data_IF_757884383712
#
_entry.id   IF_757884383712
#
_cell.length_a   1.000
_cell.length_b   1.000
_cell.length_c   1.000
_cell.angle_alpha   90.00
_cell.angle_beta   90.00
_cell.angle_gamma   90.00
#
_symmetry.space_group_name_H-M   'P 1'
#
loop_
_entity.id
_entity.type
_entity.pdbx_description
1 polymer ?
#
# COMPACT_ATOMS: atom_id res chain seq x y z
N UNK A 1 -42.31 20.55 -0.85
CA UNK A 1 -41.17 21.16 0.46
C UNK A 1 -40.17 20.52 0.16
N UNK A 2 -39.11 21.41 -0.38
CA UNK A 2 -37.88 20.76 -0.31
C UNK A 2 -37.13 19.71 0.70
N UNK A 3 -37.17 18.79 1.10
CA UNK A 3 -36.86 17.50 2.01
C UNK A 3 -35.81 18.45 2.74
N UNK A 4 -35.88 19.01 3.87
CA UNK A 4 -34.54 19.65 4.54
C UNK A 4 -33.71 18.32 4.87
N UNK A 5 -33.55 17.15 4.99
CA UNK A 5 -33.30 16.07 5.41
C UNK A 5 -33.18 16.15 7.12
N UNK A 6 -34.49 16.58 7.93
CA UNK A 6 -34.05 16.43 9.04
C UNK A 6 -35.58 15.63 9.46
N UNK A 7 -35.07 14.72 9.92
CA UNK A 7 -36.03 13.98 11.00
C UNK A 7 -36.58 13.59 12.29
N UNK A 8 -37.50 13.34 12.73
CA UNK A 8 -37.95 13.96 13.56
C UNK A 8 -38.10 12.21 15.03
N UNK A 9 -38.14 12.14 15.52
CA UNK A 9 -37.99 11.27 16.81
C UNK A 9 -38.80 9.87 16.44
N UNK A 10 -40.22 10.35 15.48
CA UNK A 10 -41.28 9.52 15.93
C UNK A 10 -40.76 8.78 14.36
N UNK A 11 -40.29 9.22 13.04
CA UNK A 11 -40.13 8.83 11.80
C UNK A 11 -38.93 7.59 12.03
N UNK A 12 -38.05 8.08 13.57
CA UNK A 12 -36.86 6.60 13.56
C UNK A 12 -37.52 5.50 14.20
N UNK A 13 -38.67 5.70 14.65
CA UNK A 13 -39.29 4.57 15.10
C UNK A 13 -40.90 3.76 14.43
N UNK A 14 -40.34 4.32 13.18
CA UNK A 14 -41.67 3.78 11.93
C UNK A 14 -40.79 2.46 11.12
N UNK A 15 -41.44 1.80 10.73
CA UNK A 15 -41.33 0.64 9.61
C UNK A 15 -40.17 1.31 8.81
N UNK A 16 -40.36 2.80 7.92
CA UNK A 16 -39.40 2.73 7.39
C UNK A 16 -37.86 3.46 7.66
N UNK A 17 -37.22 2.92 9.09
CA UNK A 17 -35.81 3.46 9.63
C UNK A 17 -35.00 3.21 8.13
N UNK A 18 -34.62 2.49 7.79
CA UNK A 18 -33.80 2.11 6.48
C UNK A 18 -33.37 3.57 5.53
N UNK A 19 -34.83 4.15 5.36
CA UNK A 19 -35.20 5.15 4.35
C UNK A 19 -34.89 5.94 4.90
N UNK A 20 -35.41 6.43 6.20
CA UNK A 20 -34.82 7.58 7.17
C UNK A 20 -33.33 7.61 7.31
N UNK A 21 -33.11 6.77 7.44
CA UNK A 21 -31.55 6.71 8.02
C UNK A 21 -30.42 6.98 6.60
N UNK A 22 -31.23 7.06 5.42
CA UNK A 22 -30.39 6.99 4.28
C UNK A 22 -30.21 8.59 3.45
N UNK A 23 -31.94 8.97 3.94
CA UNK A 23 -32.05 10.46 3.70
C UNK A 23 -31.87 11.54 5.11
N UNK A 24 -31.85 11.51 5.71
CA UNK A 24 -31.61 12.21 7.22
C UNK A 24 -30.10 12.68 7.10
N UNK A 25 -30.36 13.77 7.65
CA UNK A 25 -29.01 14.55 7.79
C UNK A 25 -28.53 14.70 9.25
N UNK A 26 -29.76 15.69 9.77
CA UNK A 26 -30.17 16.04 11.01
C UNK A 26 -31.26 15.18 11.40
N UNK A 27 -31.09 14.18 12.43
CA UNK A 27 -31.96 14.05 13.65
C UNK A 27 -31.85 14.54 14.91
N UNK A 28 -33.42 15.02 15.20
CA UNK A 28 -33.84 15.65 16.68
C UNK A 28 -34.22 14.73 17.18
N UNK A 29 -34.20 15.18 18.75
CA UNK A 29 -35.41 14.31 19.73
C UNK A 29 -34.69 13.39 19.57
N UNK A 30 -33.94 12.84 19.53
CA UNK A 30 -33.16 11.52 19.86
C UNK A 30 -33.13 10.56 21.31
N UNK A 31 -33.56 9.65 21.16
CA UNK A 31 -33.17 8.77 22.72
C UNK A 31 -31.34 8.15 22.58
N UNK A 32 -31.20 7.53 23.12
CA UNK A 32 -30.26 6.72 23.33
C UNK A 32 -30.10 5.62 22.46
N UNK A 33 -31.51 4.97 22.61
CA UNK A 33 -31.95 3.68 21.92
C UNK A 33 -32.10 3.81 19.89
N UNK A 34 -32.69 5.52 19.94
CA UNK A 34 -32.79 5.52 18.00
C UNK A 34 -31.30 5.46 17.45
N UNK A 35 -30.06 6.53 18.64
CA UNK A 35 -28.99 6.57 18.11
C UNK A 35 -28.37 4.82 18.11
N UNK A 36 -28.63 4.22 18.76
CA UNK A 36 -27.95 3.06 18.30
C UNK A 36 -28.42 1.93 17.18
N UNK A 37 -29.66 1.61 16.93
CA UNK A 37 -30.54 1.73 16.15
C UNK A 37 -30.42 1.94 14.89
N UNK A 38 -30.41 3.61 14.99
CA UNK A 38 -29.75 4.36 13.47
C UNK A 38 -28.32 3.50 13.49
N UNK A 39 -27.32 3.74 13.77
CA UNK A 39 -26.16 2.97 13.57
C UNK A 39 -25.94 1.86 13.10
N UNK A 40 -26.68 1.15 13.88
CA UNK A 40 -26.90 -0.79 13.54
C UNK A 40 -27.61 -0.66 11.70
N UNK A 41 -28.79 0.20 11.66
CA UNK A 41 -29.57 0.60 10.14
C UNK A 41 -28.70 0.62 9.14
N UNK A 42 -27.52 1.85 9.56
CA UNK A 42 -26.96 2.47 9.02
C UNK A 42 -25.51 1.25 8.27
N UNK A 43 -25.01 0.51 9.68
CA UNK A 43 -24.20 -0.45 9.28
C UNK A 43 -24.91 -1.85 8.33
N UNK A 44 -26.01 -2.03 8.52
CA UNK A 44 -26.61 -3.09 8.09
C UNK A 44 -27.22 -2.82 6.21
N UNK A 45 -27.12 -1.37 6.01
CA UNK A 45 -26.96 -0.92 4.58
C UNK A 45 -25.57 -0.48 4.02
N UNK A 46 -24.73 -1.25 4.90
CA UNK A 46 -23.66 -1.23 4.28
C UNK A 46 -22.96 -0.04 4.19
N UNK A 47 -22.97 0.74 5.53
CA UNK A 47 -22.04 1.90 5.30
C UNK A 47 -21.57 1.67 6.24
N UNK A 48 -20.07 2.51 6.52
CA UNK A 48 -19.07 2.81 7.87
C UNK A 48 -19.47 3.37 8.44
N UNK A 49 -19.76 3.48 9.60
CA UNK A 49 -20.19 4.52 10.47
C UNK A 49 -19.17 4.81 11.62
N UNK A 50 -19.01 6.21 11.86
CA UNK A 50 -17.95 6.43 13.13
C UNK A 50 -19.11 7.22 14.08
N UNK A 51 -18.82 7.32 15.00
CA UNK A 51 -20.11 7.58 16.09
C UNK A 51 -19.20 8.50 17.33
N UNK A 52 -19.70 9.93 17.29
CA UNK A 52 -18.85 10.70 18.57
C UNK A 52 -19.95 10.93 19.81
N UNK A 53 -19.44 10.81 20.84
CA UNK A 53 -20.07 10.61 22.22
C UNK A 53 -19.22 11.01 23.20
N UNK A 54 -19.82 12.05 24.36
CA UNK A 54 -19.28 12.02 25.63
C UNK A 54 -19.94 12.08 27.02
N UNK A 55 -21.16 11.53 26.80
CA UNK A 55 -22.10 11.39 27.80
C UNK A 55 -22.29 9.29 28.25
N UNK A 56 -22.66 9.20 28.90
CA UNK A 56 -22.78 7.36 29.34
C UNK A 56 -23.89 7.24 28.36
N UNK A 57 -24.89 7.68 27.94
CA UNK A 57 -25.83 7.60 27.25
C UNK A 57 -25.41 7.25 25.66
N UNK A 58 -24.25 7.88 25.37
CA UNK A 58 -23.70 7.02 23.96
C UNK A 58 -22.83 5.62 24.15
N UNK A 59 -22.38 5.70 24.82
CA UNK A 59 -21.66 4.43 24.44
C UNK A 59 -22.41 3.32 24.00
N UNK A 60 -23.54 2.56 23.91
CA UNK A 60 -23.98 2.02 23.23
C UNK A 60 -24.18 2.05 21.63
N UNK A 61 -24.25 3.19 21.34
CA UNK A 61 -23.98 3.85 20.12
C UNK A 61 -22.25 3.60 19.46
N UNK A 62 -21.69 3.85 20.97
CA UNK A 62 -20.33 4.26 19.93
C UNK A 62 -19.51 2.23 19.86
N UNK A 63 -19.83 1.63 20.55
CA UNK A 63 -20.05 0.29 20.48
C UNK A 63 -20.72 -0.73 19.49
N UNK A 64 -21.72 -0.02 19.11
CA UNK A 64 -22.51 -0.44 18.33
C UNK A 64 -21.82 0.42 16.64
N UNK A 65 -21.27 0.91 16.56
CA UNK A 65 -20.51 1.83 15.24
C UNK A 65 -18.90 0.98 14.67
N UNK A 66 -18.48 1.14 13.57
CA UNK A 66 -17.10 0.76 13.22
C UNK A 66 -15.86 1.56 14.26
N UNK A 67 -16.29 2.80 14.20
CA UNK A 67 -15.57 3.68 14.93
C UNK A 67 -16.42 4.46 15.98
N UNK A 68 -15.85 3.68 17.33
CA UNK A 68 -16.84 4.47 18.46
C UNK A 68 -15.47 5.52 19.00
N UNK A 69 -15.96 6.94 18.59
CA UNK A 69 -15.01 8.02 19.36
C UNK A 69 -15.63 8.76 20.31
N UNK A 70 -14.70 8.21 21.86
CA UNK A 70 -15.13 9.20 22.99
C UNK A 70 -14.13 10.98 22.83
N UNK A 71 -14.94 11.74 23.13
CA UNK A 71 -14.75 13.46 23.37
C UNK A 71 -13.73 13.44 24.20
N UNK A 72 -12.86 14.55 24.41
CA UNK A 72 -11.99 14.43 25.84
C UNK A 72 -12.76 14.85 26.84
N UNK A 73 -13.80 15.65 26.93
CA UNK A 73 -14.49 15.62 27.93
C UNK A 73 -15.41 14.65 28.62
N UNK A 74 -15.59 13.76 27.52
CA UNK A 74 -15.93 12.87 27.78
C UNK A 74 -16.03 11.58 28.87
N UNK A 75 -16.97 11.06 29.73
CA UNK A 75 -16.60 10.43 30.64
C UNK A 75 -15.93 9.18 30.74
N UNK A 76 -15.68 8.56 31.94
CA UNK A 76 -14.63 7.11 32.06
C UNK A 76 -14.89 6.05 31.23
N UNK A 77 -17.25 6.11 31.52
CA UNK A 77 -17.49 4.82 30.85
C UNK A 77 -17.78 5.34 29.30
N UNK A 78 -17.73 6.25 28.84
CA UNK A 78 -17.49 6.73 27.43
C UNK A 78 -16.32 6.45 26.73
N UNK A 79 -15.17 6.65 27.70
CA UNK A 79 -14.14 6.41 27.43
C UNK A 79 -13.85 5.21 27.13
N UNK A 80 -14.12 4.31 27.81
CA UNK A 80 -14.17 3.18 28.06
C UNK A 80 -14.49 1.87 27.31
N UNK A 81 -15.73 2.51 26.67
CA UNK A 81 -16.59 2.12 25.62
C UNK A 81 -16.51 2.58 24.01
N UNK A 82 -15.11 3.62 23.70
CA UNK A 82 -14.55 4.06 22.50
C UNK A 82 -13.87 3.18 21.92
N UNK A 83 -13.21 3.13 20.79
CA UNK A 83 -11.96 2.68 19.89
C UNK A 83 -10.84 3.60 20.12
N UNK A 84 -11.45 5.20 20.09
CA UNK A 84 -10.59 6.10 20.00
C UNK A 84 -11.11 7.03 21.04
N UNK A 85 -9.79 7.73 21.73
CA UNK A 85 -10.65 8.84 22.63
C UNK A 85 -9.75 10.51 22.17
N UNK A 86 -10.20 11.34 21.89
CA UNK A 86 -9.53 12.48 21.90
C UNK A 86 -8.59 13.13 22.48
N UNK A 87 -7.77 13.56 22.77
CA UNK A 87 -6.41 14.58 23.86
C UNK A 87 -7.66 16.06 23.96
N UNK A 88 -8.10 16.52 22.86
CA UNK A 88 -8.92 17.92 22.76
C UNK A 88 -10.49 17.61 22.00
N UNK A 89 -11.44 18.92 22.23
CA UNK A 89 -12.75 18.71 22.09
C UNK A 89 -12.77 19.23 20.79
N UNK A 90 -11.86 19.00 19.74
CA UNK A 90 -12.20 19.69 18.62
C UNK A 90 -12.29 18.79 17.34
N UNK A 91 -13.57 18.72 17.02
CA UNK A 91 -14.51 17.74 15.85
C UNK A 91 -12.74 17.69 14.35
N UNK A 92 -12.20 19.08 14.40
CA UNK A 92 -11.31 18.68 13.50
C UNK A 92 -10.13 17.50 13.11
N UNK A 93 -10.08 17.20 14.40
CA UNK A 93 -8.79 16.47 14.91
C UNK A 93 -9.34 14.97 14.19
N UNK A 94 -10.73 14.59 14.60
CA UNK A 94 -11.60 13.95 13.01
C UNK A 94 -11.58 13.38 11.68
N UNK A 95 -11.59 15.06 11.16
CA UNK A 95 -11.24 14.80 9.87
C UNK A 95 -9.66 14.65 9.64
N UNK A 96 -8.46 15.00 10.25
CA UNK A 96 -7.34 14.90 9.82
C UNK A 96 -6.94 13.48 10.18
N UNK A 97 -7.58 12.70 11.22
CA UNK A 97 -7.40 11.39 11.52
C UNK A 97 -7.87 10.77 10.22
N UNK A 98 -9.21 10.63 9.66
CA UNK A 98 -9.71 10.28 8.85
C UNK A 98 -9.01 10.23 7.49
N UNK A 99 -8.13 11.47 7.57
CA UNK A 99 -7.05 11.86 6.09
C UNK A 99 -5.96 11.25 6.35
N UNK A 100 -5.54 11.07 7.26
CA UNK A 100 -4.24 10.06 7.85
C UNK A 100 -4.38 8.61 7.93
N UNK A 101 -5.43 8.25 8.19
CA UNK A 101 -6.45 6.57 7.95
C UNK A 101 -6.14 6.52 6.51
N UNK A 102 -6.90 7.40 5.58
CA UNK A 102 -6.49 7.37 4.28
C UNK A 102 -5.29 7.33 4.13
N UNK A 103 -4.43 8.06 4.45
CA UNK A 103 -2.87 7.80 3.60
C UNK A 103 -2.18 6.54 4.30
N UNK A 104 -2.06 6.17 5.66
CA UNK A 104 -1.67 5.28 5.71
C UNK A 104 -2.23 4.18 5.03
N UNK A 105 -3.74 3.81 4.63
CA UNK A 105 -4.18 2.32 4.01
C UNK A 105 -3.51 2.49 2.03
N UNK A 106 -3.52 4.32 1.93
CA UNK A 106 -2.69 3.95 0.54
C UNK A 106 -1.24 3.26 0.78
N UNK A 107 -0.12 3.60 1.62
CA UNK A 107 1.03 3.30 1.69
C UNK A 107 1.16 1.85 1.92
N UNK A 108 0.00 0.71 3.01
CA UNK A 108 -0.44 -0.06 3.01
C UNK A 108 -0.59 -1.22 1.59
N UNK A 109 -0.87 -0.32 0.42
CA UNK A 109 -1.32 -0.70 -0.29
C UNK A 109 -0.29 -0.78 -1.55
N UNK A 110 0.55 0.26 -1.36
CA UNK A 110 1.82 0.30 -2.10
C UNK A 110 2.69 -0.60 -1.42
N UNK A 111 2.66 -1.14 -0.61
CA UNK A 111 3.98 -1.92 0.52
C UNK A 111 3.13 -3.69 -0.16
N UNK A 112 1.87 -3.87 0.02
CA UNK A 112 1.79 -5.00 -0.49
C UNK A 112 1.69 -5.04 -1.29
N UNK A 113 1.51 -4.54 -2.33
CA UNK A 113 2.00 -4.79 -4.10
C UNK A 113 3.39 -4.87 -4.08
N UNK A 114 4.02 -3.90 -3.40
CA UNK A 114 5.79 -3.91 -3.73
C UNK A 114 5.81 -5.71 -3.23
N UNK A 115 5.86 -6.01 -1.76
CA UNK A 115 5.77 -7.33 -1.60
C UNK A 115 5.68 -8.39 -2.72
N UNK A 116 4.34 -8.62 -3.25
CA UNK A 116 3.68 -9.34 -4.34
C UNK A 116 4.12 -9.23 -5.40
N UNK A 117 4.85 -8.02 -5.84
CA UNK A 117 6.03 -8.06 -7.33
C UNK A 117 6.95 -9.03 -6.98
N UNK A 118 7.91 -8.59 -5.89
CA UNK A 118 8.72 -9.59 -5.68
C UNK A 118 8.58 -10.49 -5.61
N UNK A 119 7.65 -11.31 -4.98
CA UNK A 119 7.42 -12.83 -4.18
C UNK A 119 7.30 -13.31 -5.90
N UNK A 120 6.30 -12.82 -6.66
CA UNK A 120 5.81 -13.45 -7.88
C UNK A 120 7.09 -13.53 -9.03
N UNK A 121 7.98 -12.30 -8.51
CA UNK A 121 9.22 -12.20 -9.54
C UNK A 121 9.92 -13.33 -9.12
N UNK A 122 10.54 -13.24 -8.18
CA UNK A 122 11.43 -14.43 -7.33
C UNK A 122 10.67 -16.05 -7.44
N UNK A 123 9.47 -16.46 -7.43
CA UNK A 123 9.35 -17.55 -7.55
C UNK A 123 9.34 -17.76 -8.82
N UNK A 124 8.96 -17.49 -9.75
CA UNK A 124 8.98 -17.19 -11.53
C UNK A 124 10.50 -17.26 -11.95
N UNK A 125 11.15 -16.84 -11.42
CA UNK A 125 12.80 -16.56 -12.15
C UNK A 125 13.45 -17.62 -11.43
N UNK A 126 13.31 -18.21 -10.00
CA UNK A 126 13.97 -19.15 -9.74
C UNK A 126 13.32 -20.35 -10.04
N UNK A 127 11.89 -20.49 -10.27
CA UNK A 127 11.62 -21.85 -11.19
C UNK A 127 11.94 -22.00 -12.39
N UNK A 128 12.01 -21.06 -13.53
CA UNK A 128 12.33 -21.10 -14.63
C UNK A 128 14.05 -21.26 -14.47
N UNK A 129 15.33 -20.76 -13.62
CA UNK A 129 16.08 -21.31 -13.94
C UNK A 129 16.79 -22.08 -13.76
N UNK A 130 16.05 -22.75 -12.67
CA UNK A 130 16.18 -24.35 -12.41
C UNK A 130 16.02 -25.26 -13.50
N UNK A 131 15.56 -24.87 -14.33
CA UNK A 131 15.20 -25.36 -15.31
C UNK A 131 16.38 -25.18 -16.76
N UNK A 132 17.38 -24.42 -16.41
CA UNK A 132 18.16 -24.13 -17.12
C UNK A 132 19.33 -23.66 -16.72
N UNK A 133 19.92 -23.52 -15.44
CA UNK A 133 21.26 -23.77 -14.55
C UNK A 133 21.16 -24.91 -13.58
N UNK A 134 22.78 -25.73 -14.06
CA UNK A 134 23.12 -26.69 -13.35
C UNK A 134 23.20 -26.12 -11.74
N UNK A 135 22.87 -24.89 -11.13
CA UNK A 135 23.23 -24.21 -9.82
C UNK A 135 22.11 -23.29 -9.69
N UNK A 136 22.14 -22.57 -8.13
CA UNK A 136 21.67 -22.27 -8.06
C UNK A 136 21.81 -20.91 -8.24
N UNK A 137 21.06 -19.82 -9.02
CA UNK A 137 21.16 -18.54 -9.34
C UNK A 137 21.19 -17.53 -8.44
N UNK A 138 20.70 -17.48 -7.10
CA UNK A 138 21.10 -17.20 -6.05
C UNK A 138 21.66 -17.89 -4.48
N UNK A 139 21.91 -17.66 -4.17
CA UNK A 139 22.80 -18.38 -2.67
C UNK A 139 21.86 -17.66 -1.88
N UNK A 140 21.68 -18.71 -0.67
CA UNK A 140 20.61 -18.57 0.58
C UNK A 140 20.81 -16.93 1.32
N UNK A 141 22.26 -16.87 1.87
CA UNK A 141 22.34 -15.31 2.09
C UNK A 141 22.50 -14.47 1.57
N UNK A 142 22.76 -14.28 -0.04
CA UNK A 142 22.39 -13.80 -1.15
C UNK A 142 20.99 -13.14 -0.80
N UNK A 143 19.95 -14.43 -1.09
CA UNK A 143 18.76 -13.79 -0.75
C UNK A 143 18.16 -13.19 0.56
N UNK A 144 19.01 -14.07 1.29
CA UNK A 144 18.47 -12.92 2.54
C UNK A 144 18.48 -11.67 2.80
N UNK A 145 19.94 -10.78 2.43
CA UNK A 145 20.69 -10.06 2.26
C UNK A 145 19.99 -8.92 1.13
N UNK A 146 19.60 -9.57 0.32
CA UNK A 146 17.77 -8.53 -0.86
C UNK A 146 16.50 -8.59 0.05
N UNK A 147 16.59 -9.33 0.54
CA UNK A 147 15.09 -8.86 1.36
C UNK A 147 15.55 -8.16 2.23
N UNK A 148 16.73 -8.04 3.20
CA UNK A 148 17.37 -6.84 4.51
C UNK A 148 17.18 -5.23 3.51
N UNK A 149 17.95 -5.66 2.52
CA UNK A 149 18.09 -4.39 1.76
C UNK A 149 16.95 -3.32 1.10
N UNK A 150 15.67 -4.14 0.78
CA UNK A 150 14.44 -4.42 0.24
C UNK A 150 13.48 -3.66 1.66
N UNK A 151 13.66 -4.04 2.46
CA UNK A 151 12.80 -3.81 3.88
C UNK A 151 13.09 -2.66 4.14
N UNK A 152 14.29 -1.92 4.34
CA UNK A 152 14.81 -0.38 4.53
C UNK A 152 13.74 0.56 4.43
N UNK A 153 13.58 0.14 2.71
CA UNK A 153 13.10 1.19 1.92
C UNK A 153 11.46 1.09 2.13
N UNK A 154 10.99 -0.43 2.43
CA UNK A 154 9.48 -0.33 2.22
C UNK A 154 9.16 -0.40 3.66
N UNK A 155 9.81 -0.07 4.50
CA UNK A 155 9.37 0.90 6.05
C UNK A 155 9.28 2.17 5.68
N UNK A 156 10.40 2.88 4.97
CA UNK A 156 10.14 4.31 5.07
C UNK A 156 8.88 4.66 4.17
N UNK A 157 8.29 3.82 3.19
CA UNK A 157 6.91 4.07 2.61
C UNK A 157 6.11 4.93 3.45
N UNK A 158 5.87 4.39 4.74
CA UNK A 158 4.89 4.33 5.58
C UNK A 158 4.48 5.71 6.02
N UNK A 159 5.97 7.24 5.63
CA UNK A 159 6.55 8.01 5.96
C UNK A 159 5.97 8.98 4.46
N UNK A 160 5.87 8.12 3.31
CA UNK A 160 5.26 8.87 2.15
C UNK A 160 4.49 9.69 1.62
N UNK A 161 4.72 10.73 1.32
CA UNK A 161 3.78 11.53 0.37
C UNK A 161 2.44 10.71 0.05
N UNK A 162 1.76 11.02 -0.18
CA UNK A 162 0.18 10.52 -0.81
C UNK A 162 -0.75 11.94 -1.79
N UNK A 163 -0.40 11.38 -2.95
CA UNK A 163 -1.63 12.84 -3.41
C UNK A 163 -2.65 13.18 -3.17
N UNK A 164 -3.21 14.28 -2.81
CA UNK A 164 -4.42 14.80 -2.63
C UNK A 164 -6.05 13.49 -2.88
N UNK A 165 -5.79 13.75 -4.06
CA UNK A 165 -6.86 12.86 -5.08
C UNK A 165 -6.96 11.40 -5.18
N UNK A 166 -5.74 11.03 -4.20
CA UNK A 166 -5.62 9.44 -3.18
C UNK A 166 -6.12 9.18 -2.31
N UNK A 167 -6.34 10.65 -1.44
CA UNK A 167 -6.99 10.62 0.37
C UNK A 167 -8.09 11.26 0.35
N UNK A 168 -9.24 11.63 -1.13
CA UNK A 168 -10.19 12.54 -1.08
C UNK A 168 -11.17 11.46 -0.96
N UNK A 169 -11.35 10.46 -1.39
CA UNK A 169 -12.32 9.19 -1.62
C UNK A 169 -11.90 8.03 -0.44
N UNK A 170 -13.47 7.46 0.09
CA UNK A 170 -12.56 5.78 0.94
C UNK A 170 -12.29 5.13 -0.51
N UNK A 171 -11.57 4.32 0.08
CA UNK A 171 -10.60 2.94 -0.67
C UNK A 171 -11.71 1.64 -0.22
N UNK A 172 -11.85 0.61 -0.65
CA UNK A 172 -11.57 -0.68 -0.44
C UNK A 172 -10.50 -1.32 -0.64
N UNK A 173 -10.27 -2.56 -0.26
CA UNK A 173 -9.15 -3.18 -0.54
C UNK A 173 -9.85 -4.28 -1.83
N UNK A 174 -9.13 -4.08 -3.06
CA UNK A 174 -9.43 -5.03 -3.77
C UNK A 174 -8.24 -5.54 -4.16
N UNK A 175 -8.12 -7.33 -3.34
CA UNK A 175 -7.09 -8.21 -3.29
C UNK A 175 -6.80 -8.60 -5.00
N UNK A 176 -8.10 -9.02 -5.86
CA UNK A 176 -7.89 -9.19 -6.70
C UNK A 176 -6.93 -8.67 -8.05
N UNK A 177 -7.51 -6.97 -7.66
CA UNK A 177 -6.85 -6.62 -8.83
C UNK A 177 -5.50 -6.07 -8.28
N UNK A 178 -5.32 -5.92 -7.30
CA UNK A 178 -3.59 -5.97 -6.12
C UNK A 178 -2.85 -7.36 -7.05
N UNK A 179 -3.53 -8.62 -6.52
CA UNK A 179 -2.82 -9.59 -7.17
C UNK A 179 -2.35 -9.95 -8.70
N UNK A 180 -3.51 -9.17 -9.40
CA UNK A 180 -3.69 -9.03 -11.01
C UNK A 180 -2.09 -8.33 -11.49
N UNK A 181 -2.18 -7.00 -10.81
CA UNK A 181 -1.40 -6.37 -11.28
C UNK A 181 0.11 -6.71 -10.48
N UNK A 182 0.16 -7.24 -9.86
CA UNK A 182 1.46 -7.75 -9.13
C UNK A 182 2.17 -8.96 -10.08
N UNK A 183 0.97 -9.46 -10.77
CA UNK A 183 1.23 -10.93 -11.31
C UNK A 183 1.89 -10.14 -12.58
N UNK A 184 0.96 -8.88 -13.25
CA UNK A 184 1.91 -8.65 -14.49
C UNK A 184 3.26 -8.19 -14.08
N UNK A 185 3.32 -7.44 -13.52
CA UNK A 185 4.63 -7.09 -13.39
C UNK A 185 5.30 -7.78 -12.80
N UNK A 186 5.70 -8.89 -11.80
CA UNK A 186 6.22 -9.75 -11.60
C UNK A 186 6.68 -10.36 -12.67
N UNK A 187 5.68 -10.68 -13.82
CA UNK A 187 5.82 -11.64 -15.51
C UNK A 187 6.85 -10.94 -16.02
N UNK A 188 6.97 -9.64 -15.87
CA UNK A 188 7.39 -8.76 -16.64
C UNK A 188 8.87 -8.60 -16.35
N UNK A 189 9.23 -8.47 -14.80
CA UNK A 189 10.27 -8.67 -14.27
C UNK A 189 11.14 -9.77 -14.45
N UNK A 190 10.60 -11.35 -14.60
CA UNK A 190 10.70 -12.30 -14.28
C UNK A 190 11.51 -12.49 -16.14
N UNK A 191 10.41 -11.81 -16.87
CA UNK A 191 11.35 -12.06 -18.49
C UNK A 191 12.53 -11.65 -18.76
N UNK A 192 12.73 -10.30 -17.85
CA UNK A 192 14.09 -9.23 -18.17
C UNK A 192 14.98 -9.95 -17.48
N UNK A 193 14.90 -10.37 -16.27
CA UNK A 193 15.84 -11.55 -15.45
C UNK A 193 15.82 -12.59 -16.17
N UNK A 194 15.26 -13.42 -17.08
CA UNK A 194 15.55 -14.11 -17.64
C UNK A 194 16.61 -13.85 -18.59
N UNK A 195 16.06 -12.90 -19.54
CA UNK A 195 16.77 -12.08 -20.81
C UNK A 195 18.49 -11.96 -20.73
N UNK A 196 18.33 -11.36 -19.30
CA UNK A 196 19.57 -10.80 -17.98
C UNK A 196 20.39 -12.05 -18.80
N UNK A 197 19.99 -13.21 -17.87
CA UNK A 197 20.30 -14.65 -17.73
C UNK A 197 20.57 -15.15 -18.75
N UNK A 198 19.91 -15.17 -19.86
CA UNK A 198 20.52 -15.72 -21.44
C UNK A 198 21.80 -14.77 -22.11
N UNK A 199 21.74 -13.46 -21.71
CA UNK A 199 23.25 -12.75 -21.96
C UNK A 199 24.73 -12.95 -21.42
N UNK A 200 24.30 -13.40 -19.76
CA UNK A 200 25.56 -13.79 -19.68
C UNK A 200 25.70 -15.35 -18.99
N UNK A 201 24.31 -16.08 -19.77
CA UNK A 201 24.37 -17.60 -20.07
C UNK A 201 26.21 -17.95 -20.66
N UNK A 202 26.65 -18.68 -19.15
CA UNK A 202 28.82 -19.03 -20.64
C UNK A 202 29.23 -18.68 -19.42
N UNK A 203 29.21 -17.45 -18.23
CA UNK A 203 30.25 -17.21 -17.46
C UNK A 203 29.90 -17.89 -16.25
N UNK A 204 31.50 -17.60 -15.26
CA UNK A 204 31.28 -18.47 -14.32
C UNK A 204 30.35 -17.98 -13.14
N UNK A 205 29.84 -19.58 -12.10
CA UNK A 205 28.25 -19.34 -11.27
C UNK A 205 28.47 -17.91 -10.84
N UNK A 206 29.73 -17.76 -10.01
CA UNK A 206 29.65 -16.65 -9.26
C UNK A 206 29.54 -15.36 -9.87
N UNK A 207 29.69 -14.91 -11.20
CA UNK A 207 29.22 -13.89 -12.36
C UNK A 207 27.66 -13.74 -12.44
N UNK A 208 27.08 -14.80 -12.57
CA UNK A 208 25.93 -15.02 -12.36
C UNK A 208 24.75 -14.42 -11.24
N UNK A 209 25.70 -14.82 -10.26
CA UNK A 209 25.25 -14.23 -9.31
C UNK A 209 25.26 -13.22 -8.93
N UNK A 210 26.28 -12.37 -8.95
CA UNK A 210 26.20 -11.12 -9.15
C UNK A 210 25.56 -10.26 -9.73
N UNK A 211 25.67 -10.78 -11.06
CA UNK A 211 24.40 -10.20 -12.21
C UNK A 211 23.03 -10.53 -11.72
N UNK A 212 22.84 -11.28 -11.24
CA UNK A 212 21.41 -11.81 -10.07
C UNK A 212 20.87 -10.64 -9.25
N UNK A 213 22.34 -10.69 -8.59
CA UNK A 213 21.73 -9.90 -7.43
C UNK A 213 21.93 -8.64 -7.35
N UNK A 214 23.05 -8.12 -8.39
CA UNK A 214 23.01 -7.01 -8.79
C UNK A 214 21.16 -5.99 -9.04
N UNK A 215 21.16 -6.74 -10.44
CA UNK A 215 20.02 -6.39 -11.32
C UNK A 215 18.58 -7.27 -10.03
N UNK A 216 18.75 -8.00 -9.39
CA UNK A 216 16.90 -8.23 -8.14
C UNK A 216 17.17 -6.79 -7.47
N UNK A 217 18.26 -6.74 -6.72
CA UNK A 217 18.40 -5.65 -5.74
C UNK A 217 18.28 -4.11 -6.44
N UNK A 218 18.75 -3.89 -7.46
CA UNK A 218 18.04 -2.60 -8.49
C UNK A 218 16.81 -2.32 -8.63
N UNK A 219 16.14 -4.01 -9.64
CA UNK A 219 14.91 -3.56 -10.04
C UNK A 219 13.79 -3.34 -8.95
N UNK A 220 14.05 -4.32 -7.46
CA UNK A 220 13.49 -3.94 -6.19
C UNK A 220 13.33 -2.24 -5.55
N UNK A 221 14.12 -1.56 -6.26
CA UNK A 221 14.02 -1.00 -5.59
C UNK A 221 13.52 0.56 -6.84
N UNK A 222 13.84 0.17 -7.68
CA UNK A 222 13.12 1.15 -8.83
C UNK A 222 11.78 0.93 -8.98
N UNK A 223 11.23 -0.59 -8.60
CA UNK A 223 9.39 -0.58 -9.22
C UNK A 223 9.28 -0.27 -7.79
N UNK A 224 9.68 0.06 -6.53
CA UNK A 224 9.05 0.79 -5.49
C UNK A 224 8.91 2.70 -5.70
N UNK A 225 10.09 2.93 -6.41
CA UNK A 225 9.37 4.43 -6.85
C UNK A 225 8.45 4.64 -8.28
N UNK A 226 8.47 3.38 -8.57
CA UNK A 226 7.49 3.32 -10.34
C UNK A 226 6.14 3.37 -9.90
N UNK A 227 5.85 2.21 -9.05
CA UNK A 227 4.30 1.80 -7.84
C UNK A 227 3.65 3.35 -7.12
N UNK A 228 4.62 3.87 -6.95
CA UNK A 228 4.21 4.79 -5.71
C UNK A 228 3.12 6.07 -6.14
N UNK A 229 3.35 6.41 -7.25
CA UNK A 229 2.41 7.47 -8.05
C UNK A 229 1.08 6.79 -9.31
N UNK A 230 0.45 7.30 -9.24
CA UNK A 230 -0.73 6.81 -10.82
C UNK A 230 -0.27 7.43 -11.26
N UNK A 231 0.54 8.05 -11.78
CA UNK A 231 0.97 9.21 -12.82
C UNK A 231 2.28 8.53 -12.95
N UNK A 232 3.34 9.37 -13.89
CA UNK A 232 4.43 9.47 -13.74
C UNK A 232 5.11 9.26 -12.66
N UNK A 233 6.44 8.47 -12.63
CA UNK A 233 7.36 8.44 -12.10
C UNK A 233 7.39 9.52 -10.92
N UNK A 234 7.51 10.43 -11.86
CA UNK A 234 8.60 12.32 -11.82
C UNK A 234 7.25 13.06 -11.52
N UNK A 235 6.05 12.56 -11.49
CA UNK A 235 4.82 13.45 -10.82
C UNK A 235 4.64 13.75 -9.72
N UNK A 236 4.13 15.00 -9.11
CA UNK A 236 3.97 14.95 -7.81
C UNK A 236 2.99 14.15 -6.94
N UNK A 237 2.98 13.86 -5.70
CA UNK A 237 3.96 14.51 -4.77
C UNK A 237 5.21 13.77 -4.99
N UNK A 238 5.96 14.37 -4.61
CA UNK A 238 7.81 14.37 -4.68
C UNK A 238 7.77 13.03 -3.39
N UNK A 239 8.63 11.79 -3.51
CA UNK A 239 9.55 11.02 -1.93
C UNK A 239 9.72 11.92 -1.19
N UNK A 240 9.20 11.16 0.19
CA UNK A 240 9.68 11.90 1.24
C UNK A 240 11.14 11.75 0.97
N UNK A 241 11.40 12.44 2.01
CA UNK A 241 13.32 12.63 2.11
C UNK A 241 13.71 11.40 2.86
N UNK A 242 12.86 10.62 3.86
CA UNK A 242 12.96 8.95 4.58
C UNK A 242 13.45 8.32 3.39
N UNK A 243 12.14 8.20 2.20
CA UNK A 243 12.19 7.35 1.01
C UNK A 243 13.48 7.53 0.08
N UNK A 244 13.60 8.55 -0.09
CA UNK A 244 14.82 9.00 -0.71
C UNK A 244 16.41 8.28 -0.37
N UNK A 245 16.84 8.87 0.87
CA UNK A 245 17.55 8.02 1.64
C UNK A 245 17.70 6.67 1.89
N UNK A 246 16.64 5.94 2.32
CA UNK A 246 16.64 4.59 2.36
C UNK A 246 16.73 3.63 0.83
N UNK A 247 16.05 4.41 -0.15
CA UNK A 247 16.21 3.91 -1.82
C UNK A 247 18.16 4.37 -1.59
N UNK A 248 18.34 5.42 -1.91
CA UNK A 248 20.01 5.80 -2.08
C UNK A 248 20.62 4.93 -1.23
N UNK A 249 20.66 4.68 0.15
CA UNK A 249 21.31 3.98 0.74
C UNK A 249 21.68 2.93 0.51
N UNK A 250 20.04 2.56 0.34
CA UNK A 250 20.05 0.71 -0.01
C UNK A 250 20.47 0.50 -1.59
N UNK A 251 20.59 1.12 -2.57
CA UNK A 251 21.40 0.92 -4.01
C UNK A 251 22.86 1.14 -3.75
N UNK A 252 23.36 2.12 -2.89
CA UNK A 252 24.67 2.64 -2.87
C UNK A 252 25.44 1.06 -1.66
N UNK A 253 24.53 0.64 -1.07
CA UNK A 253 25.09 -1.19 -0.39
C UNK A 253 25.01 -2.13 -1.47
N UNK A 254 24.23 -1.93 -1.99
CA UNK A 254 23.61 -3.17 -2.89
C UNK A 254 25.16 -2.99 -4.09
N UNK A 255 25.56 -1.93 -4.23
CA UNK A 255 26.65 -1.36 -5.37
C UNK A 255 28.54 -2.07 -4.73
N UNK A 256 28.02 -1.60 -3.30
CA UNK A 256 29.28 -1.73 -2.91
C UNK A 256 29.71 -3.44 -2.24
N UNK A 257 28.21 -3.78 -2.16
CA UNK A 257 28.42 -5.12 -1.59
C UNK A 257 29.79 -5.97 -3.02
N UNK A 258 29.00 -5.70 -4.32
CA UNK A 258 29.35 -6.54 -5.01
C UNK A 258 30.71 -6.20 -5.45
N UNK A 259 31.43 -5.03 -5.09
CA UNK A 259 32.70 -4.13 -5.65
C UNK A 259 33.83 -4.46 -4.16
N UNK A 260 33.37 -4.29 -3.02
CA UNK A 260 34.36 -4.12 -2.03
C UNK A 260 34.87 -5.83 -1.93
N UNK A 261 36.04 -6.78 -2.09
CA UNK A 261 36.72 -7.66 -2.22
C UNK A 261 35.94 -8.72 -1.29
N UNK A 262 36.37 -7.79 0.50
CA UNK A 262 35.74 -8.76 1.32
C UNK A 262 34.54 -9.49 1.65
N UNK A 263 33.89 -8.36 0.84
CA UNK A 263 32.14 -8.99 0.91
C UNK A 263 31.73 -9.65 -0.36
N UNK A 264 32.60 -9.82 -1.48
CA UNK A 264 32.53 -11.04 -2.49
C UNK A 264 33.01 -11.65 -2.39
N UNK A 265 34.10 -12.01 -1.67
CA UNK A 265 34.71 -12.92 -1.05
C UNK A 265 33.44 -14.05 0.30
N UNK A 266 33.16 -13.36 0.82
CA UNK A 266 31.68 -13.76 1.61
C UNK A 266 30.93 -13.99 1.56
N UNK A 267 30.31 -13.76 0.14
CA UNK A 267 28.71 -13.91 -0.08
C UNK A 267 29.18 -14.37 -1.92
N UNK A 268 29.99 -15.13 -2.09
CA UNK A 268 30.77 -15.52 -3.83
C UNK A 268 30.10 -15.11 -4.63
N UNK A 269 30.65 -13.57 -4.54
CA UNK A 269 30.42 -12.90 -5.99
C UNK A 269 31.44 -12.99 -7.13
N UNK A 270 31.51 -13.02 -8.11
CA UNK A 270 32.29 -12.86 -9.45
C UNK A 270 32.84 -11.58 -9.65
N UNK A 271 33.58 -11.19 -10.26
CA UNK A 271 34.31 -9.70 -10.65
C UNK A 271 33.22 -9.46 -11.88
N UNK A 272 32.16 -8.40 -11.98
CA UNK A 272 31.48 -7.28 -12.74
C UNK A 272 32.52 -6.38 -13.62
N UNK A 273 32.71 -6.36 -14.80
CA UNK A 273 33.53 -5.19 -15.22
C UNK A 273 32.66 -3.83 -14.72
N UNK A 274 32.75 -2.50 -14.64
CA UNK A 274 32.46 -1.39 -14.56
C UNK A 274 31.03 -1.47 -15.37
N UNK A 275 31.58 -1.39 -16.82
CA UNK A 275 30.50 -1.42 -17.68
C UNK A 275 29.61 -2.64 -17.50
N UNK A 276 29.43 -3.72 -17.37
CA UNK A 276 28.73 -5.07 -17.08
C UNK A 276 27.60 -4.25 -15.72
N UNK A 277 28.57 -3.98 -14.85
CA UNK A 277 27.46 -3.04 -13.52
C UNK A 277 26.57 -1.79 -13.91
N UNK A 278 26.91 -1.29 -15.25
CA UNK A 278 26.62 0.26 -15.74
C UNK A 278 25.17 -0.28 -16.14
N UNK A 279 25.18 -1.36 -17.31
CA UNK A 279 24.62 -1.64 -18.19
C UNK A 279 23.54 -2.63 -17.49
N UNK A 280 23.48 -3.38 -16.73
CA UNK A 280 22.67 -4.24 -15.60
C UNK A 280 21.78 -2.53 -14.87
N UNK A 281 22.48 -1.90 -14.12
CA UNK A 281 21.38 -0.79 -13.34
C UNK A 281 20.74 -0.12 -14.88
N UNK A 282 21.65 0.52 -15.95
CA UNK A 282 20.67 0.93 -16.60
C UNK A 282 19.17 -0.26 -17.35
N UNK A 283 19.19 -1.30 -17.59
CA UNK A 283 18.63 -2.26 -17.88
C UNK A 283 17.72 -1.99 -16.52
N UNK A 284 17.86 -2.53 -15.45
CA UNK A 284 16.73 -1.98 -14.07
C UNK A 284 15.89 -1.00 -14.10
N UNK A 285 16.59 0.39 -14.70
CA UNK A 285 15.82 1.27 -15.22
C UNK A 285 14.88 2.00 -16.04
N UNK A 286 15.15 0.42 -16.85
CA UNK A 286 14.31 0.51 -18.30
C UNK A 286 13.28 -0.63 -17.68
N UNK A 287 13.64 -1.35 -17.16
CA UNK A 287 12.61 -2.10 -16.18
C UNK A 287 11.32 -1.34 -15.08
N UNK A 288 11.81 -0.28 -14.65
CA UNK A 288 10.88 1.35 -13.93
C UNK A 288 9.73 1.74 -14.95
N UNK A 289 10.48 1.77 -16.38
CA UNK A 289 9.50 2.91 -17.02
C UNK A 289 8.36 1.53 -17.67
N UNK A 290 8.74 0.49 -17.94
CA UNK A 290 7.66 -0.80 -18.45
C UNK A 290 7.06 -1.10 -17.23
N UNK A 291 7.28 -0.90 -15.42
CA UNK A 291 6.33 -1.45 -14.89
C UNK A 291 5.57 -0.12 -14.59
N UNK A 292 6.06 1.14 -14.64
CA UNK A 292 5.18 2.45 -14.77
C UNK A 292 3.76 2.48 -15.70
N UNK A 293 4.28 1.94 -17.29
CA UNK A 293 3.41 1.81 -18.63
C UNK A 293 2.78 0.62 -17.89
N UNK A 294 2.49 -0.77 -17.25
CA UNK A 294 2.18 -1.33 -17.07
C UNK A 294 1.04 -0.96 -15.69
N UNK A 295 1.56 -0.21 -14.73
CA UNK A 295 0.65 0.04 -13.67
C UNK A 295 -0.39 0.99 -14.31
N UNK A 296 0.21 2.20 -15.25
CA UNK A 296 -1.02 3.25 -15.51
C UNK A 296 -2.13 2.55 -16.38
N UNK A 297 -1.40 2.06 -17.45
CA UNK A 297 -2.58 0.91 -18.49
C UNK A 297 -3.71 -0.22 -17.42
N UNK A 298 -3.01 -0.86 -16.54
CA UNK A 298 -4.26 -1.36 -15.33
C UNK A 298 -4.86 -0.54 -14.81
N UNK A 299 -4.45 0.47 -14.38
CA UNK A 299 -5.24 1.53 -13.60
C UNK A 299 -6.29 2.00 -14.79
N UNK A 300 -6.08 2.70 -16.18
CA UNK A 300 -7.25 3.06 -17.19
C UNK A 300 -8.29 1.95 -17.74
N UNK A 301 -7.62 0.47 -17.33
CA UNK A 301 -8.75 -0.46 -18.02
C UNK A 301 -9.47 -0.93 -16.71
N UNK A 302 -9.24 -0.96 -15.54
CA UNK A 302 -10.42 -1.17 -14.00
C UNK A 302 -10.89 0.30 -13.95
N UNK A 303 -10.76 1.32 -14.35
CA UNK A 303 -11.78 2.33 -13.72
C UNK A 303 -13.34 2.12 -13.73
N UNK A 304 -14.02 2.11 -12.64
CA UNK A 304 -15.15 1.82 -12.39
C UNK A 304 -16.04 2.59 -13.08
N UNK A 305 -16.71 2.37 -14.29
CA UNK A 305 -17.80 3.54 -14.82
C UNK A 305 -18.60 4.23 -14.06
N UNK A 306 -18.21 5.28 -13.85
CA UNK A 306 -18.81 6.71 -13.30
C UNK A 306 -20.41 6.58 -13.52
N UNK A 307 -21.16 5.65 -14.03
CA UNK A 307 -22.45 5.65 -14.52
C UNK A 307 -23.33 4.16 -13.46
N UNK A 308 -22.42 3.70 -13.25
CA UNK A 308 -23.26 2.71 -12.36
C UNK A 308 -23.17 3.01 -10.70
N UNK A 309 -23.71 4.10 -10.62
CA UNK A 309 -23.67 4.47 -9.22
C UNK A 309 -25.28 5.46 -9.26
N UNK A 310 -26.40 4.36 -9.01
CA UNK A 310 -27.58 4.94 -9.46
C UNK A 310 -27.88 4.64 -7.90
#
# INVERSE_FOLDING_TARGET
MPDDGIVGADEMQGPDLEKVALRGRIFAEVVPADKYHLVKTLRHLGRHVAVTGDGVNDAPALQAADVGIALASGTDATKGAADLVLLEDNLQVIVDGIQEGRRTFTNINRYLLYTMVGNFANVIIVALASLVLPYLPLLPDQVLLLNLLSDLPMLALATDMVAFDDISTPRRWDVRKLVELAGFLGIANAIMAFALLRFFAGRPAEDVHTVWFLFLGVTGLVVLFAIRTKSWFFSKPWPSMQVLLALGGAFVVTVALVNIPQARALLHFGRLSVLDQAGIVAYSVAYMVIANLIDREFRRSHVPDRTSVK
#
